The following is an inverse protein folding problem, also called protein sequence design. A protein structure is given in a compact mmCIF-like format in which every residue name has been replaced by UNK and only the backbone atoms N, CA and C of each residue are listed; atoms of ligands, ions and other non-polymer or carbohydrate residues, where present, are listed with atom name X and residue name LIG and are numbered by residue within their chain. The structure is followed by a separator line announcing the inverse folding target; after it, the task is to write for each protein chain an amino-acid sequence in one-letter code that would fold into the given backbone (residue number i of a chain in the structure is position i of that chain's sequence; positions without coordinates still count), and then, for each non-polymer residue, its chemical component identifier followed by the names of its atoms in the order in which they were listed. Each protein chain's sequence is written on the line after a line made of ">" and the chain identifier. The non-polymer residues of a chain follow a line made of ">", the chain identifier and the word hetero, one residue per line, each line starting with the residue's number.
data_IF_886066685102
#
_entry.id   IF_886066685102
#
_cell.length_a   1.000
_cell.length_b   1.000
_cell.length_c   1.000
_cell.angle_alpha   90.00
_cell.angle_beta   90.00
_cell.angle_gamma   90.00
#
_symmetry.space_group_name_H-M   'P 1'
#
loop_
_entity.id
_entity.type
_entity.pdbx_description
1 polymer ?
#
# COMPACT_ATOMS: atom_id res chain seq x y z
N UNK A 1 8.33 -12.15 8.21
CA UNK A 1 9.46 -10.50 7.98
C UNK A 1 8.52 -9.65 8.14
N UNK A 2 7.88 -9.38 7.13
CA UNK A 2 6.76 -7.98 7.51
C UNK A 2 6.08 -8.10 8.80
N UNK A 3 5.80 -8.98 9.38
CA UNK A 3 5.11 -8.74 11.20
C UNK A 3 6.21 -8.29 11.97
N UNK A 4 7.56 -8.53 11.83
CA UNK A 4 8.81 -8.27 12.45
C UNK A 4 9.18 -7.03 11.81
N UNK A 5 8.90 -6.43 11.26
CA UNK A 5 9.51 -5.28 10.43
C UNK A 5 8.30 -4.21 11.12
N UNK A 6 6.94 -4.46 10.51
CA UNK A 6 5.38 -4.01 11.65
C UNK A 6 5.28 -2.86 10.85
N UNK A 7 6.37 -1.93 10.19
CA UNK A 7 5.94 -0.96 9.14
C UNK A 7 7.25 -0.35 8.35
N UNK A 8 6.24 0.07 7.15
CA UNK A 8 7.87 0.52 6.20
C UNK A 8 8.35 2.19 7.16
N UNK A 9 9.56 1.93 7.21
CA UNK A 9 10.17 3.42 7.58
C UNK A 9 10.58 4.30 6.55
N UNK A 10 10.58 5.72 6.26
CA UNK A 10 11.02 6.42 6.03
C UNK A 10 12.16 7.09 6.67
N UNK A 11 12.64 7.35 6.06
CA UNK A 11 14.52 8.41 6.58
C UNK A 11 14.30 9.41 5.09
N UNK A 12 14.98 10.37 5.48
CA UNK A 12 15.01 11.68 4.55
C UNK A 12 15.63 10.98 3.45
N UNK A 13 16.78 10.21 3.39
CA UNK A 13 17.27 9.84 2.50
C UNK A 13 17.12 8.31 1.81
N UNK A 14 16.27 7.71 2.49
CA UNK A 14 16.15 5.98 2.19
C UNK A 14 14.55 5.67 2.60
N UNK A 15 14.00 4.51 2.20
CA UNK A 15 12.83 4.21 2.59
C UNK A 15 13.19 2.33 2.79
N UNK A 16 13.19 2.17 3.95
CA UNK A 16 12.98 0.51 4.11
C UNK A 16 11.87 0.22 4.13
N UNK A 17 11.41 -0.22 3.19
CA UNK A 17 9.75 -1.31 3.39
C UNK A 17 9.52 -2.31 3.75
N UNK A 18 8.22 -2.39 4.89
CA UNK A 18 7.93 -3.62 5.20
C UNK A 18 7.86 -4.67 4.44
N UNK A 19 7.77 -4.64 3.01
CA UNK A 19 7.73 -6.01 1.70
C UNK A 19 9.27 -6.17 1.00
N UNK A 20 9.51 -6.95 0.44
CA UNK A 20 10.20 -6.56 -1.16
C UNK A 20 9.41 -5.58 -1.77
N UNK A 21 10.73 -5.36 -2.12
CA UNK A 21 10.55 -4.07 -3.45
C UNK A 21 9.09 -4.48 -4.50
N UNK A 22 10.06 -5.37 -5.18
CA UNK A 22 9.13 -6.19 -6.15
C UNK A 22 7.60 -6.15 -5.72
N UNK A 23 7.40 -6.41 -4.44
CA UNK A 23 5.64 -6.18 -4.73
C UNK A 23 5.40 -5.53 -3.88
N UNK A 24 6.07 -4.82 -2.97
CA UNK A 24 5.53 -3.21 -2.67
C UNK A 24 5.50 -2.47 -3.82
N UNK A 25 6.08 -2.71 -4.83
CA UNK A 25 6.05 -1.45 -5.97
C UNK A 25 5.70 -1.65 -7.55
N UNK A 26 5.21 -2.89 -7.05
CA UNK A 26 4.62 -3.71 -8.57
C UNK A 26 3.17 -4.70 -7.91
N UNK A 27 3.47 -5.40 -7.51
CA UNK A 27 2.69 -6.43 -6.84
C UNK A 27 1.52 -5.66 -6.42
N UNK A 28 1.61 -4.93 -5.71
CA UNK A 28 0.18 -4.38 -4.62
C UNK A 28 0.12 -2.83 -5.00
N UNK A 29 1.13 -2.32 -5.66
CA UNK A 29 0.84 -0.97 -6.32
C UNK A 29 -0.42 -0.78 -6.97
N UNK A 30 -1.52 -0.13 -7.24
CA UNK A 30 -2.40 0.37 -8.39
C UNK A 30 -2.02 1.32 -9.19
N UNK A 31 -1.21 0.74 -9.95
CA UNK A 31 -0.63 1.35 -11.14
C UNK A 31 -1.65 1.74 -12.24
N UNK A 32 -1.51 2.92 -12.62
CA UNK A 32 -2.27 3.50 -13.28
C UNK A 32 -2.09 2.89 -14.77
N UNK A 33 -3.65 2.84 -15.31
CA UNK A 33 -3.66 1.65 -16.56
C UNK A 33 -3.72 0.36 -16.60
N UNK A 34 -3.19 -0.12 -15.24
CA UNK A 34 -3.09 -1.93 -15.15
C UNK A 34 -4.12 -2.69 -14.36
N UNK A 35 -4.43 -3.54 -14.51
CA UNK A 35 -5.17 -4.56 -13.96
C UNK A 35 -5.05 -4.96 -12.67
N UNK A 36 -5.23 -4.66 -11.63
CA UNK A 36 -5.09 -4.83 -10.18
C UNK A 36 -5.88 -5.79 -9.44
N UNK A 37 -5.30 -6.46 -8.49
CA UNK A 37 -6.18 -7.00 -7.74
C UNK A 37 -6.10 -6.20 -6.25
N UNK A 38 -7.48 -6.04 -6.22
CA UNK A 38 -7.63 -4.98 -4.87
C UNK A 38 -8.77 -5.59 -3.92
N UNK A 39 -8.73 -5.09 -2.75
CA UNK A 39 -9.67 -5.22 -2.07
C UNK A 39 -10.51 -4.01 -1.52
N UNK A 40 -11.62 -3.86 -1.94
CA UNK A 40 -12.75 -2.58 -2.47
C UNK A 40 -13.31 -2.50 -1.20
N UNK A 41 -13.98 -1.33 -0.19
CA UNK A 41 -14.30 -0.76 0.52
C UNK A 41 -15.66 0.11 0.11
N UNK A 42 -16.88 0.04 0.38
CA UNK A 42 -18.08 1.27 -0.43
C UNK A 42 -18.82 1.77 1.09
N UNK A 43 -18.29 3.21 0.71
CA UNK A 43 -19.16 3.64 1.61
C UNK A 43 -20.35 4.60 1.41
N UNK A 44 -21.14 5.15 2.32
CA UNK A 44 -22.41 5.84 2.07
C UNK A 44 -22.39 6.85 3.00
N UNK A 45 -21.77 8.33 2.27
CA UNK A 45 -21.71 8.81 2.55
C UNK A 45 -23.49 9.63 3.28
N UNK A 46 -23.61 10.14 4.10
CA UNK A 46 -24.54 11.40 4.84
C UNK A 46 -24.84 12.56 4.74
N UNK A 47 -25.83 13.06 5.09
CA UNK A 47 -26.06 14.59 5.14
C UNK A 47 -24.66 15.45 6.35
N UNK A 48 -24.40 14.49 6.83
CA UNK A 48 -23.56 14.90 8.33
C UNK A 48 -22.50 14.24 8.30
N UNK A 49 -21.87 13.88 6.76
CA UNK A 49 -20.64 13.33 6.86
C UNK A 49 -20.55 12.03 7.19
#
# INVERSE_FOLDING_TARGET
>A
EAMKRGTSVFLPTATYPMFPEKIAMEGMSLKQGHVCSVVSVSIILREDG
#
